data_IF_086346792442
#
_entry.id   IF_086346792442
#
_cell.length_a   1.000
_cell.length_b   1.000
_cell.length_c   1.000
_cell.angle_alpha   90.00
_cell.angle_beta   90.00
_cell.angle_gamma   90.00
#
_symmetry.space_group_name_H-M   'P 1'
#
loop_
_entity.id
_entity.type
_entity.pdbx_description
1 polymer ?
#
# COMPACT_ATOMS: atom_id res chain seq x y z
N UNK A 1 -18.39 33.35 29.79
CA UNK A 1 -17.40 33.88 28.43
C UNK A 1 -16.13 33.68 28.27
N UNK A 2 -15.33 34.07 29.51
CA UNK A 2 -13.50 33.50 29.81
C UNK A 2 -13.50 32.16 30.10
N UNK A 3 -14.41 31.33 30.67
CA UNK A 3 -14.61 30.10 30.91
C UNK A 3 -14.43 28.93 29.56
N UNK A 4 -15.65 28.98 29.46
CA UNK A 4 -15.45 28.77 27.77
C UNK A 4 -13.87 29.27 26.87
N UNK A 5 -13.81 29.94 26.55
CA UNK A 5 -12.53 30.81 26.35
C UNK A 5 -10.96 29.87 26.79
N UNK A 6 -11.32 29.23 27.99
CA UNK A 6 -9.89 28.87 28.39
C UNK A 6 -9.99 27.03 27.57
N UNK A 7 -11.39 26.74 28.13
CA UNK A 7 -11.85 25.34 27.86
C UNK A 7 -11.43 25.06 26.71
N UNK A 8 -11.69 26.09 25.54
CA UNK A 8 -11.57 25.90 23.87
C UNK A 8 -10.03 25.72 23.34
N UNK A 9 -9.43 26.67 24.45
CA UNK A 9 -7.91 26.83 23.74
C UNK A 9 -7.57 25.69 24.42
N UNK A 10 -7.79 25.19 25.97
CA UNK A 10 -6.95 24.10 26.26
C UNK A 10 -7.17 22.59 25.52
N UNK A 11 -8.53 22.05 24.45
CA UNK A 11 -8.90 21.57 23.97
C UNK A 11 -8.19 21.23 22.78
N UNK A 12 -7.96 23.07 21.63
CA UNK A 12 -7.14 22.95 20.98
C UNK A 12 -5.75 22.68 21.00
N UNK A 13 -5.06 22.82 22.11
CA UNK A 13 -4.04 22.33 22.50
C UNK A 13 -3.84 21.01 22.34
N UNK A 14 -4.66 20.25 23.30
CA UNK A 14 -5.25 18.77 23.36
C UNK A 14 -4.98 18.26 21.76
N UNK A 15 -5.95 19.01 20.70
CA UNK A 15 -5.81 18.30 19.31
C UNK A 15 -4.82 18.30 18.99
N UNK A 16 -4.06 19.25 18.41
CA UNK A 16 -3.04 19.94 18.07
C UNK A 16 -1.85 18.90 18.77
N UNK A 17 -1.99 18.65 19.79
CA UNK A 17 -0.85 17.76 20.52
C UNK A 17 -1.12 16.17 19.90
N UNK A 18 -2.11 15.66 19.98
CA UNK A 18 -2.54 14.21 19.54
C UNK A 18 -2.03 13.86 18.40
N UNK A 19 -2.61 15.15 17.14
CA UNK A 19 -2.26 14.43 16.09
C UNK A 19 -1.08 14.80 15.73
N UNK A 20 0.36 15.49 16.48
CA UNK A 20 1.87 15.98 15.96
C UNK A 20 1.54 14.55 17.03
N UNK A 21 1.82 13.73 18.11
CA UNK A 21 1.94 12.28 18.40
C UNK A 21 1.45 11.50 17.58
N UNK A 22 0.31 11.18 16.60
CA UNK A 22 0.46 10.38 15.55
C UNK A 22 1.34 10.66 14.54
N UNK A 23 1.39 11.64 14.22
CA UNK A 23 2.34 11.88 12.57
C UNK A 23 3.94 11.71 13.37
N UNK A 24 4.21 11.29 14.83
CA UNK A 24 5.83 11.06 15.39
C UNK A 24 5.67 9.56 15.00
N UNK A 25 4.42 8.85 15.76
CA UNK A 25 4.70 7.80 15.69
C UNK A 25 4.34 7.05 14.17
N UNK A 26 4.01 7.98 13.27
CA UNK A 26 3.50 7.36 11.68
C UNK A 26 5.18 7.37 10.99
N UNK A 27 6.07 8.26 11.35
CA UNK A 27 7.61 8.80 10.77
C UNK A 27 8.36 7.49 11.17
N UNK A 28 8.10 7.16 12.20
CA UNK A 28 8.98 5.59 12.30
C UNK A 28 8.11 4.87 13.18
N UNK A 29 8.66 3.56 12.74
CA UNK A 29 8.34 2.25 13.54
C UNK A 29 8.54 1.95 15.29
N UNK A 30 9.56 2.94 16.13
CA UNK A 30 9.69 2.38 17.67
C UNK A 30 9.91 3.69 17.89
N UNK A 31 9.46 4.26 19.08
CA UNK A 31 9.89 5.40 19.62
C UNK A 31 10.10 5.43 20.83
N UNK A 32 11.23 5.89 21.53
CA UNK A 32 11.35 5.84 23.40
C UNK A 32 10.43 6.42 23.68
N UNK A 33 10.09 6.52 24.68
CA UNK A 33 9.26 7.21 25.62
C UNK A 33 9.48 8.58 25.83
N UNK A 34 10.68 8.94 26.47
CA UNK A 34 11.23 9.71 26.75
C UNK A 34 11.62 10.93 26.06
N UNK A 35 11.57 10.49 24.47
CA UNK A 35 12.01 11.23 23.16
C UNK A 35 10.80 12.16 22.71
N UNK A 36 9.89 10.94 22.53
CA UNK A 36 8.62 11.49 22.47
C UNK A 36 8.21 12.53 23.21
N UNK A 37 7.74 12.47 24.46
CA UNK A 37 7.26 13.16 25.80
C UNK A 37 8.56 14.39 25.50
N UNK A 38 9.77 14.52 25.31
CA UNK A 38 10.48 16.12 24.80
C UNK A 38 10.20 16.54 23.91
N UNK A 39 9.89 15.72 22.67
CA UNK A 39 9.36 16.30 20.93
C UNK A 39 7.96 17.30 21.32
N UNK A 40 7.22 16.65 22.74
CA UNK A 40 6.10 16.97 22.18
C UNK A 40 5.94 18.14 23.09
N UNK A 41 7.06 18.49 24.27
CA UNK A 41 6.96 19.14 25.21
C UNK A 41 6.10 18.44 26.67
N UNK A 42 6.08 17.24 26.64
CA UNK A 42 5.01 17.24 27.70
C UNK A 42 5.61 16.00 28.88
N UNK A 43 4.74 16.05 29.90
CA UNK A 43 5.34 14.64 31.05
C UNK A 43 5.07 13.25 30.27
N UNK A 44 5.85 12.30 30.38
CA UNK A 44 5.56 11.01 30.47
C UNK A 44 3.89 10.61 30.82
N UNK A 45 3.71 10.99 31.74
CA UNK A 45 2.22 10.93 32.42
C UNK A 45 0.85 11.46 31.39
N UNK A 46 1.47 12.82 30.91
CA UNK A 46 0.50 13.50 29.87
C UNK A 46 0.30 12.37 28.14
N UNK A 47 1.64 12.12 27.76
CA UNK A 47 2.22 11.56 26.63
C UNK A 47 1.42 9.94 26.79
N UNK A 48 1.12 8.79 28.15
CA UNK A 48 0.74 7.95 28.14
C UNK A 48 -1.39 8.07 28.25
N UNK A 49 -1.62 9.46 28.64
CA UNK A 49 -2.84 9.37 28.30
C UNK A 49 -3.69 10.42 27.40
N UNK A 50 -2.31 10.48 25.94
CA UNK A 50 -2.42 10.59 24.82
C UNK A 50 -2.22 9.86 23.81
N UNK A 51 -1.58 8.65 24.26
CA UNK A 51 -1.90 7.53 23.68
C UNK A 51 -2.85 6.73 23.78
N UNK A 52 -3.25 6.44 25.29
CA UNK A 52 -4.89 5.86 25.35
C UNK A 52 -5.62 6.56 24.79
N UNK A 53 -5.82 8.14 24.68
CA UNK A 53 -7.02 8.54 23.70
C UNK A 53 -6.88 8.36 22.21
N UNK A 54 -5.26 7.90 21.37
CA UNK A 54 -5.02 7.45 19.93
C UNK A 54 -5.67 6.05 20.14
N UNK A 55 -5.61 5.66 21.04
CA UNK A 55 -6.55 4.08 20.92
C UNK A 55 -7.68 3.92 21.20
N UNK A 56 -8.26 4.79 22.07
CA UNK A 56 -10.00 5.04 21.93
C UNK A 56 -10.09 5.69 20.45
N UNK A 57 -9.53 6.59 19.73
CA UNK A 57 -9.71 6.54 18.65
C UNK A 57 -9.63 5.71 17.23
N UNK A 58 -8.61 4.27 17.80
CA UNK A 58 -9.11 3.11 16.50
C UNK A 58 -7.86 3.15 16.16
N UNK A 59 -6.48 4.00 16.55
CA UNK A 59 -5.38 3.80 16.48
C UNK A 59 -4.56 2.85 17.69
N UNK A 60 -3.85 1.53 16.71
CA UNK A 60 -3.45 0.61 17.53
C UNK A 60 -1.91 1.05 18.27
N UNK A 61 -1.96 1.72 19.29
CA UNK A 61 -0.50 2.28 19.48
C UNK A 61 -0.02 0.78 20.45
N UNK A 62 1.09 0.06 20.50
CA UNK A 62 1.71 -1.01 21.27
C UNK A 62 2.84 -0.11 22.13
N UNK A 63 2.98 -0.63 23.39
CA UNK A 63 3.57 0.16 24.20
C UNK A 63 5.11 -1.20 23.99
N UNK A 64 6.46 -0.87 23.77
CA UNK A 64 7.40 -1.99 23.88
C UNK A 64 8.25 -2.03 25.32
N UNK A 65 8.36 -3.10 25.77
CA UNK A 65 8.92 -2.84 27.28
C UNK A 65 10.08 -2.76 27.13
N UNK A 66 11.17 -2.34 27.95
CA UNK A 66 12.61 -2.87 28.55
C UNK A 66 13.53 -1.39 28.23
N UNK A 67 14.81 -1.13 28.76
CA UNK A 67 15.51 0.09 28.92
C UNK A 67 14.78 0.99 27.97
N UNK A 68 14.54 1.12 26.65
CA UNK A 68 14.67 2.50 25.89
C UNK A 68 12.58 1.59 25.40
N UNK A 69 11.84 1.19 26.39
CA UNK A 69 10.91 1.50 26.49
C UNK A 69 10.14 2.01 25.60
N UNK A 70 9.50 1.69 24.93
CA UNK A 70 8.64 2.59 23.45
C UNK A 70 6.90 2.53 23.44
N UNK A 71 6.76 3.39 22.27
CA UNK A 71 5.57 3.15 21.94
C UNK A 71 5.67 3.29 20.24
N UNK A 72 4.80 2.31 19.64
CA UNK A 72 4.77 2.07 18.34
C UNK A 72 3.40 1.74 17.50
N UNK A 73 3.41 2.60 16.47
CA UNK A 73 1.58 2.38 15.66
C UNK A 73 1.60 0.76 14.71
N UNK A 74 0.92 -0.14 15.15
CA UNK A 74 0.87 -1.20 14.78
C UNK A 74 -0.10 -1.28 13.23
N UNK A 75 0.56 -2.39 12.74
CA UNK A 75 -1.15 -2.75 11.65
C UNK A 75 -2.37 -2.62 12.93
N UNK A 76 -3.35 -1.81 12.21
CA UNK A 76 -4.61 -2.56 12.13
C UNK A 76 -5.79 -3.36 11.04
N UNK A 77 -6.77 -3.54 11.64
CA UNK A 77 -7.83 -4.16 10.66
C UNK A 77 -8.01 -3.40 8.97
N UNK A 78 -7.79 -2.23 9.76
CA UNK A 78 -8.24 -0.91 8.03
C UNK A 78 -7.23 -0.22 8.55
N UNK A 79 -6.41 0.57 7.03
CA UNK A 79 -5.66 1.85 7.15
C UNK A 79 -6.49 2.87 8.09
N UNK A 80 -5.91 3.62 9.53
CA UNK A 80 -6.17 4.49 9.71
C UNK A 80 -6.05 5.84 9.52
N UNK A 81 -6.53 7.35 9.77
CA UNK A 81 -6.42 8.07 9.18
C UNK A 81 -4.24 8.49 9.04
N UNK A 82 -4.18 8.38 7.62
CA UNK A 82 -3.10 8.77 7.57
C UNK A 82 -2.48 10.15 7.59
N UNK A 83 -1.38 10.72 8.39
CA UNK A 83 -1.66 12.43 8.24
C UNK A 83 0.02 12.42 7.38
N UNK A 84 0.13 12.83 5.81
CA UNK A 84 0.96 13.07 4.90
C UNK A 84 1.76 14.53 4.73
N UNK A 85 3.08 14.47 4.73
CA UNK A 85 3.21 15.62 4.52
C UNK A 85 3.44 15.98 3.14
N UNK A 86 3.95 17.45 2.63
CA UNK A 86 3.68 17.60 1.31
C UNK A 86 4.33 16.50 0.44
N UNK A 87 5.88 16.01 0.67
CA UNK A 87 6.74 15.34 -0.49
C UNK A 87 5.60 14.30 -0.22
N UNK A 88 5.16 13.15 0.59
CA UNK A 88 4.49 12.41 0.73
C UNK A 88 3.15 12.31 -0.78
N UNK A 89 2.53 13.64 -0.35
CA UNK A 89 1.28 13.45 -0.44
C UNK A 89 1.22 14.13 -1.96
N UNK A 90 2.50 14.91 -3.05
CA UNK A 90 2.88 14.56 -4.11
C UNK A 90 3.40 13.08 -4.45
N UNK A 91 4.06 12.58 -3.90
CA UNK A 91 4.47 11.21 -4.31
C UNK A 91 3.64 10.23 -4.69
N UNK A 92 2.31 10.20 -2.88
CA UNK A 92 1.00 9.29 -3.75
C UNK A 92 0.51 10.03 -4.81
N UNK A 93 0.09 11.16 -4.60
CA UNK A 93 -0.92 11.62 -6.19
C UNK A 93 -0.02 10.54 -7.31
N UNK A 94 1.56 11.43 -8.04
CA UNK A 94 1.88 10.87 -8.64
C UNK A 94 1.80 9.22 -9.20
N UNK A 95 2.40 8.18 -7.92
CA UNK A 95 1.79 6.62 -7.89
C UNK A 95 0.59 6.36 -8.67
N UNK A 96 -0.67 7.34 -7.68
CA UNK A 96 -2.20 7.01 -8.21
C UNK A 96 -2.44 6.77 -9.69
N UNK A 97 -1.46 8.38 -10.10
CA UNK A 97 -2.10 9.04 -11.93
C UNK A 97 -1.29 7.90 -12.87
N UNK A 98 0.09 7.11 -12.18
CA UNK A 98 0.50 5.88 -12.67
C UNK A 98 0.21 4.93 -12.58
N UNK A 99 -0.83 4.25 -11.34
CA UNK A 99 -1.43 3.12 -11.11
C UNK A 99 -1.74 2.45 -12.41
N UNK A 100 -2.34 3.06 -13.46
CA UNK A 100 -3.51 2.46 -14.73
C UNK A 100 -2.29 2.16 -15.79
N UNK A 101 -0.96 2.26 -15.58
CA UNK A 101 -0.28 1.95 -16.79
C UNK A 101 0.80 0.97 -15.81
N UNK A 102 0.34 0.32 -14.93
CA UNK A 102 1.16 -1.22 -14.16
C UNK A 102 0.19 -2.15 -14.64
N UNK A 103 -0.73 -2.57 -14.89
CA UNK A 103 -1.63 -3.12 -14.97
C UNK A 103 -1.80 -4.33 -14.47
N UNK A 104 -2.05 -3.70 -13.07
CA UNK A 104 -2.30 -4.34 -11.93
C UNK A 104 -4.12 -4.52 -11.45
N UNK A 105 -4.81 -3.78 -11.87
CA UNK A 105 -5.92 -3.80 -11.67
C UNK A 105 -6.86 -3.17 -11.06
N UNK A 106 -5.97 -1.74 -10.51
CA UNK A 106 -6.30 -0.95 -9.43
C UNK A 106 -6.59 0.35 -9.30
N UNK A 107 -7.05 0.17 -11.24
CA UNK A 107 -7.47 1.86 -12.05
C UNK A 107 -8.49 2.55 -11.15
N UNK A 108 -9.53 1.91 -11.12
CA UNK A 108 -10.94 2.07 -10.17
C UNK A 108 -10.91 2.94 -8.48
N UNK A 109 -9.43 2.02 -7.57
CA UNK A 109 -9.10 1.88 -6.74
C UNK A 109 -8.39 3.59 -6.35
N UNK A 110 -7.28 3.11 -7.42
CA UNK A 110 -6.40 5.14 -7.56
C UNK A 110 -6.71 6.04 -8.07
N UNK A 111 -8.16 5.67 -8.75
CA UNK A 111 -8.98 7.25 -9.26
C UNK A 111 -9.37 7.74 -7.79
N UNK A 112 -10.34 6.54 -6.99
CA UNK A 112 -10.93 6.93 -6.11
C UNK A 112 -9.76 7.71 -4.66
N UNK A 113 -8.97 7.10 -4.71
CA UNK A 113 -7.78 7.33 -3.67
C UNK A 113 -7.26 8.73 -4.12
N UNK A 114 -7.12 8.80 -5.10
CA UNK A 114 -6.76 9.95 -5.80
C UNK A 114 -7.60 11.36 -5.46
N UNK A 115 -9.33 11.23 -5.50
CA UNK A 115 -9.90 12.02 -5.65
C UNK A 115 -10.16 12.00 -4.09
N UNK A 116 -10.06 11.54 -3.27
CA UNK A 116 -10.01 11.32 -1.51
C UNK A 116 -8.59 12.54 -1.23
N UNK A 117 -7.65 12.09 -1.96
CA UNK A 117 -6.34 12.83 -1.62
C UNK A 117 -7.00 14.41 -1.99
N UNK A 118 -7.19 14.38 -3.30
CA UNK A 118 -7.21 15.63 -3.40
C UNK A 118 -8.23 17.33 -2.96
N UNK A 119 -9.20 16.51 -2.25
CA UNK A 119 -10.03 17.19 -1.48
C UNK A 119 -9.33 17.74 -0.19
N UNK A 120 -8.74 17.06 0.27
CA UNK A 120 -7.95 17.60 1.12
C UNK A 120 -6.33 17.86 1.17
N UNK A 121 -6.28 18.03 -0.19
CA UNK A 121 -4.60 19.09 -0.08
C UNK A 121 -5.17 20.64 -0.68
N UNK A 122 -3.79 21.46 0.12
CA UNK A 122 -3.52 22.51 -0.03
C UNK A 122 -3.57 23.05 -1.76
N UNK A 123 -4.09 24.48 -1.84
CA UNK A 123 -4.16 24.77 -3.33
C UNK A 123 -3.10 24.68 -4.32
N UNK A 124 -2.12 24.84 -3.62
CA UNK A 124 -0.43 24.80 -4.05
C UNK A 124 -0.09 23.07 -4.28
N UNK A 125 -0.54 22.29 -3.71
CA UNK A 125 0.01 21.18 -3.88
C UNK A 125 -1.42 20.61 -5.13
N UNK A 126 -2.31 20.70 -5.41
CA UNK A 126 -3.06 20.78 -5.88
C UNK A 126 -2.72 21.26 -7.48
N UNK A 127 -2.35 22.42 -7.40
CA UNK A 127 -1.67 22.70 -9.00
C UNK A 127 -0.55 22.22 -9.36
N UNK A 128 0.59 22.03 -8.64
CA UNK A 128 1.53 21.37 -8.74
C UNK A 128 1.63 20.21 -9.48
N UNK A 129 -0.01 19.08 -9.37
CA UNK A 129 -0.32 18.21 -9.37
C UNK A 129 -0.79 18.29 -10.60
N UNK A 130 -2.04 18.73 -10.98
CA UNK A 130 -2.78 19.56 -11.89
C UNK A 130 -2.01 19.44 -13.36
N UNK A 131 -0.57 20.45 -13.07
CA UNK A 131 0.59 20.59 -13.82
C UNK A 131 1.42 19.27 -14.78
N UNK A 132 1.01 18.22 -13.87
CA UNK A 132 1.86 17.13 -14.09
C UNK A 132 1.04 16.55 -15.23
N UNK A 133 0.99 16.64 -16.41
CA UNK A 133 0.24 15.44 -17.46
C UNK A 133 1.18 14.04 -17.49
N UNK A 134 0.78 12.81 -16.70
CA UNK A 134 0.51 12.18 -17.43
C UNK A 134 0.10 11.24 -18.79
N UNK A 135 0.96 11.26 -19.10
CA UNK A 135 0.53 10.45 -20.87
C UNK A 135 1.08 8.81 -20.69
N UNK A 136 0.22 7.82 -20.31
CA UNK A 136 0.53 6.61 -20.18
C UNK A 136 0.51 6.69 -22.06
N UNK A 137 1.96 6.27 -22.52
CA UNK A 137 1.85 5.50 -23.85
C UNK A 137 1.33 4.30 -23.59
N UNK A 138 0.08 3.90 -23.85
CA UNK A 138 -0.78 2.47 -23.53
C UNK A 138 0.11 2.08 -25.23
N UNK A 139 0.62 0.86 -25.10
CA UNK A 139 0.89 0.24 -26.48
C UNK A 139 -0.33 0.55 -27.27
N UNK A 140 -0.62 1.37 -28.26
CA UNK A 140 -1.50 1.68 -29.16
C UNK A 140 -2.59 -0.14 -29.50
N UNK A 141 -3.15 -0.26 -28.81
CA UNK A 141 -3.92 -2.31 -28.72
C UNK A 141 -4.97 -1.84 -29.14
N UNK A 142 -5.89 -2.23 -29.95
CA UNK A 142 -6.80 -1.77 -30.65
C UNK A 142 -8.06 -2.55 -29.21
N UNK A 143 -7.74 -3.26 -28.47
CA UNK A 143 -8.28 -3.66 -27.37
C UNK A 143 -8.24 -3.83 -25.72
N UNK A 144 -8.60 -3.46 -24.63
CA UNK A 144 -8.06 -3.04 -23.52
C UNK A 144 -7.39 -4.16 -23.25
N UNK A 145 -6.37 -4.40 -22.70
CA UNK A 145 -5.15 -4.83 -22.36
C UNK A 145 -5.17 -5.55 -21.62
N UNK A 146 -5.39 -7.21 -20.80
CA UNK A 146 -5.63 -7.94 -19.68
C UNK A 146 -4.80 -7.87 -18.69
N UNK A 147 -5.46 -7.06 -17.46
CA UNK A 147 -4.74 -6.63 -16.65
C UNK A 147 -4.59 -8.23 -15.50
N UNK A 148 -3.67 -8.12 -14.63
CA UNK A 148 -3.98 -9.15 -13.66
C UNK A 148 -4.37 -8.75 -12.77
N UNK A 149 -5.27 -9.88 -12.15
CA UNK A 149 -6.41 -9.34 -10.83
C UNK A 149 -5.05 -9.56 -10.00
N UNK A 150 -5.62 -8.69 -9.00
CA UNK A 150 -4.63 -7.76 -7.94
C UNK A 150 -4.96 -9.04 -6.57
N UNK A 151 -5.52 -9.96 -6.86
CA UNK A 151 -5.71 -11.05 -5.60
C UNK A 151 -5.04 -12.37 -6.32
N UNK A 152 -4.57 -12.09 -7.50
CA UNK A 152 -3.45 -13.08 -8.22
C UNK A 152 -2.12 -12.54 -8.19
N UNK A 153 -1.81 -11.13 -7.99
CA UNK A 153 -0.71 -10.81 -7.82
C UNK A 153 -0.09 -10.46 -6.44
N UNK A 154 -1.12 -10.43 -5.63
CA UNK A 154 -0.73 -11.06 -3.83
C UNK A 154 0.02 -12.62 -3.75
N UNK A 155 -0.98 -13.65 -4.44
CA UNK A 155 -0.64 -14.88 -4.26
C UNK A 155 0.36 -15.14 -4.54
N UNK A 156 1.21 -14.73 -5.92
CA UNK A 156 1.98 -14.92 -6.03
C UNK A 156 3.35 -14.35 -5.79
N UNK A 157 2.99 -13.33 -5.56
CA UNK A 157 4.04 -12.39 -4.26
C UNK A 157 4.03 -13.28 -3.07
N UNK A 158 2.88 -13.95 -2.98
CA UNK A 158 3.22 -14.71 -1.12
C UNK A 158 4.06 -16.37 -1.37
N UNK A 159 3.58 -16.43 -2.36
CA UNK A 159 4.78 -17.73 -2.93
C UNK A 159 5.79 -17.51 -3.16
N UNK A 160 6.49 -16.28 -3.41
CA UNK A 160 7.83 -16.20 -3.82
C UNK A 160 8.51 -15.87 -2.87
N UNK A 161 7.70 -15.02 -1.71
CA UNK A 161 8.34 -14.84 -0.10
C UNK A 161 8.66 -15.72 0.75
N UNK A 162 7.69 -16.87 0.52
CA UNK A 162 7.85 -18.25 1.01
C UNK A 162 8.03 -19.43 0.84
N UNK A 163 8.79 -18.82 -0.35
CA UNK A 163 9.93 -20.04 -1.53
C UNK A 163 9.08 -21.29 -1.44
N UNK A 164 8.10 -21.31 -1.99
CA UNK A 164 6.77 -22.33 -2.00
C UNK A 164 6.60 -23.02 -3.39
N UNK A 165 6.41 -24.02 -3.64
CA UNK A 165 6.02 -24.22 -4.88
C UNK A 165 4.53 -24.09 -5.27
N UNK A 166 4.24 -23.58 -6.35
CA UNK A 166 2.87 -22.65 -7.02
C UNK A 166 2.14 -23.52 -7.90
N UNK A 167 1.36 -23.81 -7.87
CA UNK A 167 0.19 -24.90 -8.63
C UNK A 167 -0.50 -24.07 -9.31
N UNK A 168 -0.66 -24.12 -11.02
CA UNK A 168 -1.76 -22.80 -10.94
C UNK A 168 -2.11 -23.36 -12.74
N UNK A 169 -3.04 -23.15 -12.93
CA UNK A 169 -3.89 -23.72 -14.75
C UNK A 169 -3.17 -21.96 -15.12
N UNK A 170 -2.65 -22.05 -16.19
CA UNK A 170 -1.90 -21.29 -17.33
C UNK A 170 -2.76 -20.83 -18.93
N UNK A 171 -3.66 -19.83 -19.26
CA UNK A 171 -4.00 -19.69 -20.08
C UNK A 171 -3.04 -19.50 -21.23
N UNK A 172 -3.10 -20.31 -22.62
CA UNK A 172 -2.41 -20.37 -23.64
C UNK A 172 -2.43 -19.36 -24.47
N UNK A 173 -1.33 -18.90 -24.82
CA UNK A 173 -1.21 -17.62 -25.56
C UNK A 173 -1.81 -17.02 -26.88
N UNK A 174 -1.89 -18.39 -27.71
CA UNK A 174 -3.00 -18.14 -28.90
C UNK A 174 -4.05 -19.28 -28.25
N UNK A 175 -5.14 -19.53 -28.59
CA UNK A 175 -6.12 -21.29 -28.86
C UNK A 175 -5.27 -21.87 -29.89
N UNK A 176 -4.01 -22.78 -29.20
CA UNK A 176 -3.37 -23.89 -30.03
C UNK A 176 -4.57 -24.25 -29.90
N UNK A 177 -5.11 -25.33 -31.19
CA UNK A 177 -5.93 -26.15 -31.38
C UNK A 177 -5.13 -27.43 -30.73
N UNK A 178 -5.20 -27.42 -29.42
CA UNK A 178 -4.72 -29.12 -28.94
C UNK A 178 -5.79 -29.69 -29.52
N UNK A 179 -5.00 -30.49 -30.24
CA UNK A 179 -5.91 -31.46 -31.16
C UNK A 179 -6.91 -33.23 -30.23
N UNK A 180 -7.66 -32.23 -29.42
CA UNK A 180 -8.39 -32.66 -28.30
C UNK A 180 -8.99 -31.08 -27.37
N UNK A 181 -9.72 -31.20 -27.25
CA UNK A 181 -10.69 -30.04 -26.49
C UNK A 181 -9.90 -30.10 -25.04
N UNK A 182 -9.03 -30.59 -24.54
CA UNK A 182 -8.75 -31.02 -23.27
C UNK A 182 -7.61 -29.70 -22.90
N UNK A 183 -7.95 -29.26 -21.53
CA UNK A 183 -7.60 -28.11 -20.91
C UNK A 183 -5.72 -28.46 -20.65
N UNK A 184 -4.74 -27.83 -21.01
CA UNK A 184 -3.16 -28.27 -20.57
C UNK A 184 -3.59 -28.41 -19.16
N UNK A 185 -2.86 -29.18 -18.50
CA UNK A 185 -2.30 -29.89 -16.64
C UNK A 185 -2.05 -28.91 -16.54
N UNK A 186 -2.35 -28.32 -15.01
CA UNK A 186 -1.88 -27.21 -14.16
C UNK A 186 -0.30 -27.40 -14.06
N UNK A 187 0.66 -26.35 -14.07
CA UNK A 187 1.99 -26.02 -13.88
C UNK A 187 2.06 -26.17 -12.42
N UNK A 188 3.33 -26.69 -11.94
CA UNK A 188 3.99 -26.23 -10.96
C UNK A 188 5.29 -26.15 -11.11
N UNK A 189 5.36 -24.73 -10.39
CA UNK A 189 6.74 -24.30 -10.60
C UNK A 189 7.47 -23.62 -8.49
N UNK A 190 8.81 -22.97 -9.15
CA UNK A 190 9.63 -22.82 -7.87
C UNK A 190 9.54 -21.40 -8.41
N UNK A 191 8.74 -20.74 -7.81
CA UNK A 191 8.37 -18.69 -8.08
C UNK A 191 9.77 -18.57 -7.71
N UNK A 192 10.00 -17.74 -8.34
CA UNK A 192 11.34 -16.59 -8.09
C UNK A 192 11.32 -15.12 -8.15
N UNK A 193 10.36 -14.10 -9.37
CA UNK A 193 10.07 -13.30 -9.18
C UNK A 193 8.83 -12.89 -9.61
N UNK A 194 8.41 -11.78 -9.26
CA UNK A 194 7.38 -11.19 -9.81
C UNK A 194 7.66 -9.97 -10.85
N UNK A 195 7.87 -9.96 -12.12
CA UNK A 195 8.52 -8.63 -12.59
C UNK A 195 7.11 -7.59 -13.49
N UNK A 196 7.25 -6.33 -13.88
CA UNK A 196 6.58 -5.36 -14.84
C UNK A 196 7.51 -5.39 -15.91
N UNK A 197 6.58 -5.55 -16.80
CA UNK A 197 7.17 -5.11 -18.39
C UNK A 197 6.47 -4.43 -18.81
N UNK A 198 6.70 -3.24 -19.28
CA UNK A 198 4.99 -2.88 -20.62
C UNK A 198 3.84 -2.89 -20.34
N UNK A 199 3.92 -2.54 -18.57
CA UNK A 199 2.42 -2.50 -18.34
C UNK A 199 1.43 -4.25 -18.53
N UNK A 200 2.55 -5.25 -18.10
CA UNK A 200 2.08 -6.43 -17.70
C UNK A 200 3.06 -6.87 -16.89
N UNK A 201 2.31 -8.17 -16.07
CA UNK A 201 3.12 -8.47 -15.14
C UNK A 201 3.26 -9.91 -15.14
N UNK A 202 4.63 -10.38 -14.91
CA UNK A 202 5.31 -11.80 -15.13
C UNK A 202 5.51 -12.25 -14.07
N UNK A 203 5.19 -13.81 -13.80
CA UNK A 203 5.77 -14.38 -12.90
C UNK A 203 7.28 -15.28 -13.63
N UNK A 204 8.32 -14.97 -13.11
CA UNK A 204 9.98 -15.57 -13.17
C UNK A 204 9.62 -16.60 -12.60
N UNK A 205 10.10 -17.95 -13.04
CA UNK A 205 9.73 -19.11 -12.57
C UNK A 205 10.77 -20.34 -12.76
N UNK A 206 11.01 -21.30 -12.31
CA UNK A 206 11.95 -23.11 -12.65
C UNK A 206 11.02 -23.71 -13.39
N UNK A 207 10.33 -24.25 -13.80
CA UNK A 207 9.24 -25.03 -14.28
C UNK A 207 9.11 -26.70 -14.08
N UNK A 208 8.61 -26.97 -12.93
CA UNK A 208 9.62 -28.72 -12.51
C UNK A 208 9.29 -29.96 -13.45
N UNK A 209 7.79 -29.23 -14.48
CA UNK A 209 7.88 -30.64 -15.50
C UNK A 209 8.68 -30.27 -16.69
N UNK A 210 9.34 -29.14 -16.78
CA UNK A 210 9.82 -29.06 -18.44
C UNK A 210 11.72 -28.83 -17.87
N UNK A 211 11.96 -29.16 -16.23
CA UNK A 211 13.18 -28.78 -15.89
C UNK A 211 13.94 -27.12 -16.33
N UNK A 212 13.26 -25.90 -16.45
CA UNK A 212 13.82 -25.00 -17.08
C UNK A 212 13.32 -23.67 -16.68
N UNK A 213 13.90 -22.83 -16.58
CA UNK A 213 13.57 -21.11 -16.27
C UNK A 213 12.17 -20.75 -17.13
N UNK A 214 11.33 -20.38 -16.75
CA UNK A 214 10.27 -19.74 -17.83
C UNK A 214 9.57 -18.55 -16.85
N UNK A 215 8.81 -17.85 -17.69
CA UNK A 215 8.35 -16.21 -17.73
C UNK A 215 6.69 -17.15 -17.99
N UNK A 216 6.04 -16.76 -16.90
CA UNK A 216 4.29 -16.94 -17.37
C UNK A 216 3.54 -15.31 -16.99
N UNK A 217 2.95 -15.26 -17.83
CA UNK A 217 2.18 -13.58 -17.94
C UNK A 217 0.91 -14.27 -17.04
N UNK A 218 1.06 -12.89 -15.57
CA UNK A 218 -0.07 -13.21 -14.73
C UNK A 218 -1.49 -12.50 -15.00
N UNK A 219 -1.08 -11.77 -15.79
CA UNK A 219 -2.76 -12.07 -16.10
C UNK A 219 -3.43 -13.11 -16.92
N UNK A 220 -3.24 -14.84 -17.04
CA UNK A 220 -2.95 -15.86 -17.58
C UNK A 220 -3.48 -16.60 -16.66
N UNK A 221 -2.46 -16.64 -15.31
CA UNK A 221 -2.57 -17.25 -14.18
C UNK A 221 -4.01 -17.14 -13.32
N UNK A 222 -4.32 -18.67 -13.00
CA UNK A 222 -5.40 -19.05 -12.02
C UNK A 222 -4.86 -19.94 -11.24
N UNK A 223 -3.96 -19.59 -10.07
CA UNK A 223 -3.73 -19.82 -8.83
C UNK A 223 -4.51 -21.17 -7.81
N UNK A 224 -3.88 -22.62 -7.88
CA UNK A 224 -4.58 -23.13 -7.03
C UNK A 224 -4.71 -24.12 -5.58
#
# INVERSE_FOLDING_TARGET
MAAMCGSMVAMQKTSARLLSLLSLLQARRDWPGAVLAERLDVSARTLRRDVDRLRELGYPVRAVKGPDGGYRLDAGTRLPPLLFDDEQAVALAVALRTAAATGAGIEDGAERALATLRQVMPARLRHRIDALEVTSVARSAPRPQPQADTGVLMALSAAVQAREVLRFDHAPARAAATAAGEAPPPRRVEPHHLVIRGGRWYLVAWDLDREDWRVFRADRITPR
#
